data_IF_948530373232
#
_entry.id   IF_948530373232
#
_cell.length_a   1.000
_cell.length_b   1.000
_cell.length_c   1.000
_cell.angle_alpha   90.00
_cell.angle_beta   90.00
_cell.angle_gamma   90.00
#
_symmetry.space_group_name_H-M   'P 1'
#
loop_
_entity.id
_entity.type
_entity.pdbx_description
1 polymer ?
#
# COMPACT_ATOMS: atom_id res chain seq x y z
N UNK A 1 18.62 -15.03 1.14
CA UNK A 1 17.54 -15.63 1.11
C UNK A 1 16.77 -15.42 0.13
N UNK A 2 15.90 -14.30 0.66
CA UNK A 2 14.76 -13.88 -0.10
C UNK A 2 15.16 -13.90 -1.57
N UNK A 3 16.60 -12.92 -1.73
CA UNK A 3 16.66 -12.26 -3.42
C UNK A 3 16.71 -13.67 -4.34
N UNK A 4 17.35 -14.71 -3.71
CA UNK A 4 17.46 -15.59 -4.49
C UNK A 4 15.49 -16.69 -4.94
N UNK A 5 15.37 -16.58 -3.85
CA UNK A 5 13.90 -17.28 -3.72
C UNK A 5 12.78 -16.42 -4.86
N UNK A 6 12.99 -14.88 -4.74
CA UNK A 6 12.86 -14.44 -5.77
C UNK A 6 12.84 -14.22 -6.66
N UNK A 7 13.76 -14.49 -7.31
CA UNK A 7 14.49 -14.62 -8.29
C UNK A 7 13.96 -16.28 -9.33
N UNK A 8 14.37 -17.12 -8.24
CA UNK A 8 13.57 -18.63 -8.46
C UNK A 8 12.13 -18.36 -9.14
N UNK A 9 11.29 -18.12 -8.69
CA UNK A 9 10.04 -17.77 -8.46
C UNK A 9 9.72 -16.86 -9.63
N UNK A 10 10.41 -16.05 -9.73
CA UNK A 10 10.28 -15.09 -11.10
C UNK A 10 10.86 -15.63 -12.79
N UNK A 11 11.35 -16.50 -12.38
CA UNK A 11 11.83 -17.47 -13.78
C UNK A 11 11.42 -18.68 -13.92
N UNK A 12 10.41 -19.43 -12.71
CA UNK A 12 9.08 -20.29 -13.19
C UNK A 12 8.54 -19.85 -13.45
N UNK A 13 7.93 -18.46 -13.19
CA UNK A 13 6.66 -17.62 -13.34
C UNK A 13 6.20 -17.64 -14.68
N UNK A 14 8.09 -16.75 -15.42
CA UNK A 14 8.20 -15.82 -16.54
C UNK A 14 8.18 -17.42 -17.83
N UNK A 15 8.51 -18.44 -17.08
CA UNK A 15 8.80 -19.63 -18.20
C UNK A 15 7.47 -20.06 -18.44
N UNK A 16 6.85 -20.47 -17.45
CA UNK A 16 5.16 -21.34 -17.83
C UNK A 16 4.14 -20.27 -18.12
N UNK A 17 4.15 -18.64 -17.40
CA UNK A 17 3.32 -17.63 -17.54
C UNK A 17 2.36 -17.96 -19.24
N UNK A 18 1.32 -17.55 -19.46
CA UNK A 18 0.79 -17.95 -20.47
C UNK A 18 0.85 -15.98 -21.34
N UNK A 19 1.39 -15.50 -22.71
CA UNK A 19 1.81 -14.79 -23.16
C UNK A 19 1.37 -13.15 -22.46
N UNK A 20 0.09 -13.55 -22.52
CA UNK A 20 -1.13 -12.09 -21.60
C UNK A 20 -0.73 -11.73 -20.50
N UNK A 21 -0.13 -12.87 -19.71
CA UNK A 21 0.11 -12.52 -18.34
C UNK A 21 1.46 -12.10 -18.86
N UNK A 22 2.67 -12.51 -19.00
CA UNK A 22 3.67 -11.77 -19.21
C UNK A 22 3.33 -10.19 -19.77
N UNK A 23 2.61 -9.44 -20.77
CA UNK A 23 2.32 -8.87 -20.90
C UNK A 23 1.86 -7.71 -19.91
N UNK A 24 1.07 -8.51 -18.83
CA UNK A 24 0.60 -7.35 -18.15
C UNK A 24 1.76 -7.51 -16.53
N UNK A 25 2.52 -8.26 -16.09
CA UNK A 25 3.43 -8.37 -15.36
C UNK A 25 4.08 -7.15 -15.04
N UNK A 26 4.90 -6.30 -16.12
CA UNK A 26 5.24 -4.80 -15.94
C UNK A 26 4.64 -3.92 -15.27
N UNK A 27 3.25 -3.79 -15.76
CA UNK A 27 2.19 -2.80 -15.22
C UNK A 27 1.87 -3.19 -14.14
N UNK A 28 1.47 -4.73 -13.60
CA UNK A 28 1.37 -4.97 -12.36
C UNK A 28 2.01 -4.76 -11.05
N UNK A 29 3.35 -4.95 -11.38
CA UNK A 29 4.54 -4.56 -10.87
C UNK A 29 4.34 -3.42 -10.71
N UNK A 30 4.54 -2.33 -11.75
CA UNK A 30 4.48 -1.11 -11.12
C UNK A 30 3.26 -0.40 -10.92
N UNK A 31 2.46 -1.24 -10.64
CA UNK A 31 0.91 -0.89 -9.85
C UNK A 31 1.07 -0.98 -8.58
N UNK A 32 1.55 -2.28 -7.85
CA UNK A 32 1.91 -2.67 -6.40
C UNK A 32 3.04 -2.33 -5.88
N UNK A 33 4.20 -1.62 -6.73
CA UNK A 33 5.06 -0.78 -6.17
C UNK A 33 4.73 0.85 -5.82
N UNK A 34 3.47 1.00 -6.89
CA UNK A 34 3.46 2.70 -6.52
C UNK A 34 2.63 2.84 -5.52
N UNK A 35 1.58 1.98 -5.56
CA UNK A 35 0.96 1.44 -4.29
C UNK A 35 1.26 0.98 -3.03
N UNK A 36 2.25 0.45 -2.80
CA UNK A 36 3.08 -0.08 -1.59
C UNK A 36 3.86 1.23 -0.90
N UNK A 37 4.16 2.20 -1.75
CA UNK A 37 5.36 3.56 -1.82
C UNK A 37 4.45 4.27 -1.48
N UNK A 38 2.89 4.45 -1.94
CA UNK A 38 2.32 5.87 -1.75
C UNK A 38 1.64 5.03 -0.35
N UNK A 39 1.20 4.09 0.08
CA UNK A 39 0.96 3.50 1.57
C UNK A 39 2.05 3.87 2.37
N UNK A 40 3.11 3.29 2.33
CA UNK A 40 4.57 3.39 2.89
C UNK A 40 4.27 5.01 3.28
N UNK A 41 4.46 5.94 2.38
CA UNK A 41 4.74 7.32 3.01
C UNK A 41 3.63 8.22 3.17
N UNK A 42 1.99 7.93 2.94
CA UNK A 42 1.49 8.01 3.54
C UNK A 42 1.09 7.45 5.68
N UNK A 43 1.30 6.33 5.34
CA UNK A 43 1.64 5.70 7.34
C UNK A 43 2.93 6.93 7.74
N UNK A 44 4.17 6.97 7.06
CA UNK A 44 5.37 7.45 7.86
C UNK A 44 5.52 9.03 8.10
N UNK A 45 4.39 10.05 6.74
CA UNK A 45 4.58 11.68 6.34
C UNK A 45 3.45 12.01 6.61
N UNK A 46 1.91 11.52 6.72
CA UNK A 46 0.65 11.63 6.19
C UNK A 46 0.49 12.00 5.17
N UNK A 47 -0.57 12.81 4.67
CA UNK A 47 -1.18 13.31 3.85
C UNK A 47 -0.65 14.67 2.96
N UNK A 48 -0.19 15.51 1.55
CA UNK A 48 -0.20 16.30 1.59
C UNK A 48 -0.75 17.62 1.71
N UNK A 49 -1.75 17.29 2.21
CA UNK A 49 -2.74 18.50 2.60
C UNK A 49 -1.73 18.87 4.43
N UNK A 50 -0.62 18.36 4.81
CA UNK A 50 -0.45 18.86 6.09
C UNK A 50 -1.30 17.75 7.45
N UNK A 51 -1.84 16.73 7.17
CA UNK A 51 -2.44 15.45 7.72
C UNK A 51 -1.03 15.02 8.72
N UNK A 52 -0.17 14.74 9.78
CA UNK A 52 0.97 14.17 9.93
C UNK A 52 0.26 12.81 9.89
N UNK A 53 0.95 11.39 9.68
CA UNK A 53 0.85 10.19 9.90
C UNK A 53 0.38 10.03 11.49
N UNK A 54 1.24 10.58 12.68
CA UNK A 54 0.60 10.67 13.92
C UNK A 54 0.10 11.77 14.05
N UNK A 55 -1.04 11.92 13.21
CA UNK A 55 -2.39 12.79 13.64
C UNK A 55 -3.12 12.96 14.82
N UNK A 56 -3.12 11.83 15.31
CA UNK A 56 -3.47 11.43 17.02
C UNK A 56 -4.89 11.57 17.02
N UNK A 57 -5.69 11.42 18.52
CA UNK A 57 -6.13 11.47 18.19
C UNK A 57 -7.58 13.20 17.78
N UNK A 58 -8.77 12.92 17.52
CA UNK A 58 -9.38 13.51 16.67
C UNK A 58 -9.88 14.58 18.01
N UNK A 59 -10.25 15.65 17.55
CA UNK A 59 -10.77 16.40 19.33
C UNK A 59 -12.10 16.66 19.59
N UNK A 60 -12.52 16.58 20.48
CA UNK A 60 -14.04 16.41 21.04
C UNK A 60 -15.11 17.12 19.97
N UNK A 61 -14.28 18.49 19.84
CA UNK A 61 -15.13 19.46 19.05
C UNK A 61 -15.02 19.11 17.24
N UNK A 62 -14.49 18.18 16.78
CA UNK A 62 -13.86 17.54 15.48
C UNK A 62 -14.63 16.48 15.43
N UNK A 63 -15.44 16.01 16.43
CA UNK A 63 -16.28 14.33 16.32
C UNK A 63 -17.61 14.36 16.19
N UNK A 64 -18.46 14.15 15.16
CA UNK A 64 -19.55 14.23 14.73
C UNK A 64 -20.70 13.45 15.55
N UNK A 65 -21.98 14.14 15.78
CA UNK A 65 -22.87 13.04 16.75
C UNK A 65 -23.01 11.75 16.51
N UNK A 66 -22.73 11.64 15.28
CA UNK A 66 -23.11 9.58 14.90
C UNK A 66 -21.77 8.57 15.01
N UNK A 67 -20.71 9.82 15.63
CA UNK A 67 -19.30 8.41 15.47
C UNK A 67 -19.75 7.61 16.70
N UNK A 68 -19.28 6.25 16.49
CA UNK A 68 -18.97 5.04 17.26
C UNK A 68 -18.54 5.27 18.35
N UNK A 69 -19.26 4.59 19.19
CA UNK A 69 -18.56 4.78 20.69
C UNK A 69 -16.90 3.85 20.51
N UNK A 70 -16.66 2.69 20.07
CA UNK A 70 -16.01 1.61 19.51
C UNK A 70 -14.87 2.59 18.79
N UNK A 71 -14.95 3.55 17.94
CA UNK A 71 -13.42 4.36 17.04
C UNK A 71 -13.01 4.92 18.07
N UNK A 72 -11.30 4.80 18.09
CA UNK A 72 -10.57 6.00 18.95
C UNK A 72 -11.13 7.56 18.32
N UNK A 73 -11.50 7.82 19.46
CA UNK A 73 -12.02 9.44 19.41
C UNK A 73 -10.30 10.23 20.03
#
# INVERSE_FOLDING_TARGET
MVALLTHAVARRLTRHAPKALRATLPLLLVLLTTAALAWFLFATRGTLADYPADSGLCPPTNIPPQWPTWLPA
#
